data_IF_344893835749
#
_entry.id   IF_344893835749
#
_cell.length_a   1.000
_cell.length_b   1.000
_cell.length_c   1.000
_cell.angle_alpha   90.00
_cell.angle_beta   90.00
_cell.angle_gamma   90.00
#
_symmetry.space_group_name_H-M   'P 1'
#
loop_
_entity.id
_entity.type
_entity.pdbx_description
1 polymer ?
#
# COMPACT_ATOMS: atom_id res chain seq x y z
N UNK A 1 4.78 -26.24 7.40
CA UNK A 1 4.30 -25.52 8.99
C UNK A 1 4.47 -24.26 8.98
N UNK A 2 3.50 -23.36 9.36
CA UNK A 2 4.10 -22.01 9.95
C UNK A 2 4.28 -21.52 11.52
N UNK A 3 5.05 -20.60 11.48
CA UNK A 3 5.22 -20.64 12.86
C UNK A 3 4.25 -19.58 12.96
N UNK A 4 3.71 -19.01 13.68
CA UNK A 4 3.09 -17.52 13.94
C UNK A 4 3.46 -16.78 15.31
N UNK A 5 4.00 -15.82 15.05
CA UNK A 5 4.43 -14.91 16.42
C UNK A 5 3.01 -14.35 16.96
N UNK A 6 2.70 -14.48 18.61
CA UNK A 6 1.59 -13.21 18.97
C UNK A 6 1.62 -12.12 18.61
N UNK A 7 0.70 -10.80 18.67
CA UNK A 7 0.28 -9.81 18.18
C UNK A 7 1.55 -8.86 19.36
N UNK A 8 2.52 -8.06 18.73
CA UNK A 8 3.55 -7.55 19.52
C UNK A 8 4.93 -8.28 19.32
N UNK A 9 5.20 -9.79 19.13
CA UNK A 9 6.48 -10.38 18.96
C UNK A 9 6.63 -10.48 17.80
N UNK A 10 7.78 -11.14 17.62
CA UNK A 10 9.03 -10.85 16.29
C UNK A 10 10.14 -11.44 16.25
N UNK A 11 10.22 -12.40 15.93
CA UNK A 11 11.78 -13.12 15.46
C UNK A 11 12.80 -12.45 14.77
N UNK A 12 13.82 -12.27 15.89
CA UNK A 12 14.96 -10.87 15.18
C UNK A 12 16.48 -11.93 15.25
N UNK A 13 17.00 -11.31 14.20
CA UNK A 13 18.48 -11.99 14.12
C UNK A 13 19.56 -11.13 14.25
N UNK A 14 18.89 -9.79 14.99
CA UNK A 14 19.77 -8.11 15.69
C UNK A 14 19.21 -8.51 17.51
N UNK A 15 20.15 -8.49 18.13
CA UNK A 15 19.80 -8.68 19.17
C UNK A 15 19.23 -6.84 20.12
N UNK A 16 19.93 -5.84 19.40
CA UNK A 16 19.55 -4.52 19.84
C UNK A 16 18.52 -4.10 19.09
N UNK A 17 17.14 -3.57 19.32
CA UNK A 17 16.12 -2.43 18.76
C UNK A 17 15.80 -3.31 17.22
N UNK A 18 15.40 -2.14 16.71
CA UNK A 18 14.69 -2.63 15.44
C UNK A 18 13.28 -3.13 15.26
N UNK A 19 12.87 -2.95 13.36
CA UNK A 19 11.33 -3.43 13.76
C UNK A 19 11.46 -4.75 12.77
N UNK A 20 10.27 -5.32 12.45
CA UNK A 20 10.32 -6.07 11.89
C UNK A 20 8.97 -6.25 11.04
N UNK A 21 8.67 -7.13 9.87
CA UNK A 21 7.40 -7.00 9.72
C UNK A 21 6.54 -8.63 8.43
N UNK A 22 5.77 -8.94 8.38
CA UNK A 22 5.02 -10.04 7.66
C UNK A 22 4.20 -10.84 8.34
N UNK A 23 3.65 -10.55 9.60
CA UNK A 23 2.38 -11.26 10.13
C UNK A 23 1.24 -10.81 9.89
N UNK A 24 -0.03 -11.63 9.94
CA UNK A 24 -0.87 -11.22 9.34
C UNK A 24 -1.83 -10.26 10.93
N UNK A 25 -1.41 -9.80 11.55
CA UNK A 25 -1.38 -9.14 12.37
C UNK A 25 -2.39 -7.40 11.59
N UNK A 26 -3.45 -6.95 12.56
CA UNK A 26 -4.11 -5.73 11.68
C UNK A 26 -2.93 -4.78 11.96
N UNK A 27 -1.90 -4.07 12.33
CA UNK A 27 -0.31 -3.35 13.21
C UNK A 27 0.12 -3.59 11.37
N UNK A 28 0.62 -4.70 11.18
CA UNK A 28 1.30 -5.33 9.87
C UNK A 28 0.47 -5.15 8.51
N UNK A 29 -0.67 -5.61 8.27
CA UNK A 29 -1.36 -5.94 7.62
C UNK A 29 -1.86 -4.21 6.85
N UNK A 30 -2.41 -2.90 7.71
CA UNK A 30 -2.98 -1.68 7.76
C UNK A 30 -1.56 -1.01 7.83
N UNK A 31 -1.85 -0.47 6.55
CA UNK A 31 -0.49 0.80 6.37
C UNK A 31 -0.97 2.08 5.89
N UNK A 32 -0.13 3.11 5.91
CA UNK A 32 -0.90 3.95 5.51
C UNK A 32 -0.24 4.44 4.34
N UNK A 33 -0.71 5.46 3.37
CA UNK A 33 -0.57 5.74 1.64
C UNK A 33 -0.62 7.02 1.64
N UNK A 34 0.47 7.30 1.34
CA UNK A 34 0.79 8.80 1.21
C UNK A 34 1.01 9.33 -0.30
N UNK A 35 0.39 10.03 -1.24
CA UNK A 35 0.72 10.59 -1.95
C UNK A 35 0.94 12.42 -2.43
N UNK A 36 1.75 12.42 -3.28
CA UNK A 36 1.85 13.80 -3.49
C UNK A 36 2.50 13.95 -4.63
N UNK A 37 1.87 15.32 -5.86
CA UNK A 37 2.57 15.73 -6.90
C UNK A 37 0.81 16.26 -7.37
N UNK A 38 1.15 16.62 -8.27
CA UNK A 38 0.88 17.95 -9.41
C UNK A 38 -1.00 17.19 -9.25
N UNK A 39 -0.72 15.64 -10.08
CA UNK A 39 -1.71 15.34 -10.17
C UNK A 39 -2.38 14.38 -8.89
N UNK A 40 -2.37 14.55 -7.75
CA UNK A 40 -3.02 14.04 -7.12
C UNK A 40 -4.21 15.37 -6.58
N UNK A 41 -4.81 14.85 -6.02
CA UNK A 41 -5.88 15.87 -5.15
C UNK A 41 -5.77 15.78 -3.78
N UNK A 42 -5.36 16.94 -3.10
CA UNK A 42 -5.25 17.40 -1.72
C UNK A 42 -6.70 17.04 -1.04
N UNK A 43 -6.52 15.48 -0.04
CA UNK A 43 -7.75 14.89 0.58
C UNK A 43 -7.01 14.33 1.71
N UNK A 44 -7.60 13.55 2.52
CA UNK A 44 -7.73 12.65 3.52
C UNK A 44 -8.94 11.81 3.15
N UNK A 45 -8.58 10.28 3.32
CA UNK A 45 -9.47 9.22 3.06
C UNK A 45 -9.25 8.35 4.20
N UNK A 46 -10.13 7.99 4.94
CA UNK A 46 -10.31 6.82 5.74
C UNK A 46 -10.57 5.86 5.43
N UNK A 47 -11.14 5.49 4.05
CA UNK A 47 -11.38 4.50 3.99
C UNK A 47 -9.89 3.33 3.26
N UNK A 48 -10.33 1.80 3.49
CA UNK A 48 -9.33 0.83 3.40
C UNK A 48 -9.31 0.66 1.72
N UNK A 49 -8.00 0.48 1.34
CA UNK A 49 -7.87 0.46 0.06
C UNK A 49 -6.70 -0.58 -0.01
N UNK A 50 -7.42 -1.34 -1.23
CA UNK A 50 -6.48 -2.35 -1.48
C UNK A 50 -4.90 -2.13 -2.26
N UNK A 51 -3.94 -2.63 -1.78
CA UNK A 51 -2.30 -2.50 -2.13
C UNK A 51 -2.54 -2.64 -3.33
N UNK A 52 -3.20 -3.43 -3.84
CA UNK A 52 -3.11 -3.69 -5.43
C UNK A 52 -3.11 -2.50 -6.45
N UNK A 53 -4.34 -1.33 -5.87
CA UNK A 53 -4.06 -0.16 -6.54
C UNK A 53 -3.38 0.54 -6.43
N UNK A 54 -2.21 0.49 -6.05
CA UNK A 54 -1.02 0.97 -6.17
C UNK A 54 -0.47 1.14 -7.49
N UNK A 55 -0.17 0.13 -8.40
CA UNK A 55 0.23 0.03 -9.25
C UNK A 55 -0.76 0.53 -10.54
N UNK A 56 -2.08 0.37 -10.24
CA UNK A 56 -3.26 1.28 -11.16
C UNK A 56 -3.25 2.83 -10.92
N UNK A 57 -2.92 3.38 -9.90
CA UNK A 57 -2.24 4.22 -9.44
C UNK A 57 -1.19 5.21 -10.06
N UNK A 58 -0.36 4.39 -9.78
CA UNK A 58 1.09 4.44 -10.64
C UNK A 58 0.61 4.65 -12.26
N UNK A 59 0.45 3.56 -12.49
CA UNK A 59 -0.05 3.49 -14.66
C UNK A 59 -0.69 4.90 -14.87
N UNK A 60 -1.88 5.02 -13.85
CA UNK A 60 -2.61 6.31 -14.24
C UNK A 60 -1.94 7.96 -14.13
N UNK A 61 -1.05 7.79 -13.16
CA UNK A 61 -0.08 9.11 -13.21
C UNK A 61 1.18 8.97 -14.39
N UNK A 62 1.58 7.60 -14.85
CA UNK A 62 2.16 7.88 -16.16
C UNK A 62 1.72 7.59 -17.52
N UNK A 63 0.03 7.55 -17.48
CA UNK A 63 -0.42 7.53 -18.81
C UNK A 63 -0.62 6.86 -19.66
N UNK A 64 -0.09 5.73 -19.09
CA UNK A 64 -0.07 4.02 -19.48
C UNK A 64 -1.02 3.47 -18.92
N UNK A 65 -1.28 2.18 -19.66
CA UNK A 65 -2.87 1.04 -19.08
C UNK A 65 -2.03 0.27 -17.88
N UNK A 66 -3.01 -0.01 -16.81
CA UNK A 66 -2.26 -0.57 -15.96
C UNK A 66 -1.92 -2.15 -16.11
N UNK A 67 -1.15 -2.58 -14.97
CA UNK A 67 -0.92 -4.09 -15.12
C UNK A 67 -1.77 -5.01 -15.34
N UNK A 68 -1.88 -6.28 -16.06
CA UNK A 68 -2.54 -6.99 -16.49
C UNK A 68 -2.34 -7.68 -14.77
N UNK A 69 -3.79 -8.14 -14.13
CA UNK A 69 -4.08 -8.48 -12.70
C UNK A 69 -4.45 -7.23 -11.70
N UNK A 70 -4.00 -6.07 -11.82
CA UNK A 70 -4.18 -5.17 -11.11
C UNK A 70 -5.62 -4.45 -11.17
N UNK A 71 -6.12 -4.39 -10.23
CA UNK A 71 -7.69 -3.50 -10.18
C UNK A 71 -7.79 -2.32 -11.23
N UNK A 72 -9.18 -2.18 -11.95
CA UNK A 72 -9.36 -0.91 -12.75
C UNK A 72 -9.31 0.42 -12.39
N UNK A 73 -9.17 0.69 -10.97
CA UNK A 73 -10.01 2.14 -10.69
C UNK A 73 -8.49 1.95 -9.62
N UNK A 74 -8.13 3.40 -10.17
CA UNK A 74 -6.65 4.12 -9.18
C UNK A 74 -7.11 4.13 -7.52
N UNK A 75 -6.54 4.27 -6.64
CA UNK A 75 -6.80 5.19 -5.08
C UNK A 75 -7.39 6.29 -5.69
N UNK A 76 -8.37 6.50 -4.04
CA UNK A 76 -9.18 7.99 -4.31
C UNK A 76 -8.12 8.61 -3.89
N UNK A 77 -8.20 10.03 -4.65
CA UNK A 77 -7.90 11.30 -5.25
C UNK A 77 -6.65 10.87 -6.39
N UNK A 78 -6.57 10.25 -6.87
CA UNK A 78 -5.37 10.16 -8.29
C UNK A 78 -6.07 10.58 -9.54
N UNK A 79 -5.74 11.67 -9.91
CA UNK A 79 -6.00 11.81 -11.45
C UNK A 79 -5.78 11.49 -12.62
N UNK A 80 -6.18 10.33 -13.31
CA UNK A 80 -5.86 10.08 -14.86
C UNK A 80 -5.45 10.84 -15.55
N UNK A 81 -4.56 10.76 -16.10
CA UNK A 81 -3.84 11.78 -17.18
C UNK A 81 -4.55 11.28 -18.65
N UNK A 82 -4.47 11.82 -19.56
CA UNK A 82 -4.92 11.11 -20.36
C UNK A 82 -4.07 10.54 -21.73
N UNK A 83 -4.30 9.54 -22.02
CA UNK A 83 -3.49 8.66 -23.05
C UNK A 83 -3.05 9.53 -24.32
#
# INVERSE_FOLDING_TARGET
AYVLSEPGWFDALAITGGTNHGTPWPYDRQVPVLMWGTAIERRTSEDVQNVLRVATSLSALLGVPAPEGAPNDPLPGVMRLPD
#
